data_IF_534002993341
#
_entry.id   IF_534002993341
#
_cell.length_a   1.000
_cell.length_b   1.000
_cell.length_c   1.000
_cell.angle_alpha   90.00
_cell.angle_beta   90.00
_cell.angle_gamma   90.00
#
_symmetry.space_group_name_H-M   'P 1'
#
loop_
_entity.id
_entity.type
_entity.pdbx_description
1 polymer ?
#
# COMPACT_ATOMS: atom_id res chain seq x y z
N UNK A 1 3.43 -18.47 54.86
CA UNK A 1 4.33 -17.87 54.23
C UNK A 1 3.75 -16.85 52.90
N UNK A 2 3.09 -15.27 53.03
CA UNK A 2 2.66 -15.02 52.90
C UNK A 2 3.74 -14.20 51.36
N UNK A 3 3.23 -14.79 49.74
CA UNK A 3 3.68 -13.98 48.70
C UNK A 3 3.38 -12.80 48.51
N UNK A 4 4.20 -12.05 48.62
CA UNK A 4 4.20 -10.60 48.51
C UNK A 4 4.83 -10.06 46.85
N UNK A 5 3.44 -9.59 46.31
CA UNK A 5 3.52 -9.28 45.11
C UNK A 5 4.03 -8.03 44.40
N UNK A 6 4.71 -7.54 45.36
CA UNK A 6 5.67 -6.48 45.30
C UNK A 6 6.82 -5.85 44.35
N UNK A 7 6.71 -6.83 43.73
CA UNK A 7 7.92 -6.77 42.16
C UNK A 7 7.08 -6.81 40.76
N UNK A 8 5.52 -6.72 40.63
CA UNK A 8 5.27 -6.36 39.05
C UNK A 8 5.50 -4.69 38.63
N UNK A 9 6.47 -4.97 38.02
CA UNK A 9 6.92 -3.33 36.71
C UNK A 9 6.11 -3.64 35.88
N UNK A 10 5.06 -2.45 35.90
CA UNK A 10 3.74 -2.38 34.98
C UNK A 10 4.81 -0.93 34.04
N UNK A 11 5.37 -1.21 32.42
CA UNK A 11 6.01 -0.34 31.43
C UNK A 11 4.88 -0.17 30.89
N UNK A 12 4.24 1.04 30.07
CA UNK A 12 2.92 1.41 29.26
C UNK A 12 3.94 2.16 28.07
N UNK A 13 4.17 1.62 27.34
CA UNK A 13 4.94 2.81 25.99
C UNK A 13 3.53 3.44 25.08
N UNK A 14 4.32 3.89 24.77
CA UNK A 14 3.31 4.95 24.04
C UNK A 14 3.79 5.16 22.53
N UNK A 15 3.35 4.75 21.11
CA UNK A 15 4.61 5.32 19.98
C UNK A 15 3.26 5.99 19.29
N UNK A 16 3.71 7.15 19.14
CA UNK A 16 3.45 8.50 18.46
C UNK A 16 3.67 8.01 17.02
N UNK A 17 2.61 7.50 16.38
CA UNK A 17 2.61 7.70 14.71
C UNK A 17 2.46 8.82 14.10
N UNK A 18 2.85 9.58 13.41
CA UNK A 18 2.84 10.50 12.55
C UNK A 18 2.85 10.52 11.69
N UNK A 19 1.60 9.59 11.28
CA UNK A 19 1.28 9.25 9.62
C UNK A 19 1.06 10.64 8.91
N UNK A 20 1.82 10.83 8.49
CA UNK A 20 1.51 12.11 7.17
C UNK A 20 0.74 11.56 6.04
N UNK A 21 -0.71 12.00 6.14
CA UNK A 21 -1.34 11.61 4.94
C UNK A 21 -0.92 12.26 4.07
N UNK A 22 -0.29 11.41 2.51
CA UNK A 22 -0.36 12.15 1.07
C UNK A 22 -1.80 12.62 0.73
N UNK A 23 -1.82 13.47 0.24
CA UNK A 23 -3.08 14.10 -0.25
C UNK A 23 -3.09 13.56 -1.82
N UNK A 24 -4.86 12.82 -1.46
CA UNK A 24 -5.29 12.15 -1.86
C UNK A 24 -5.33 12.32 -3.65
N UNK A 25 -4.72 11.94 -4.81
CA UNK A 25 -4.79 12.50 -6.22
C UNK A 25 -6.58 12.79 -6.38
N UNK A 26 -6.99 13.45 -6.79
CA UNK A 26 -8.13 13.75 -7.75
C UNK A 26 -8.75 12.90 -8.27
N UNK A 27 -9.48 12.28 -8.55
CA UNK A 27 -9.99 10.77 -8.91
C UNK A 27 -10.85 11.23 -10.09
N UNK A 28 -10.34 11.55 -11.30
CA UNK A 28 -10.73 11.69 -12.35
C UNK A 28 -11.18 9.93 -12.78
N UNK A 29 -11.98 9.53 -13.46
CA UNK A 29 -12.78 8.41 -13.50
C UNK A 29 -12.07 8.45 -14.86
N UNK A 30 -11.23 7.08 -15.16
CA UNK A 30 -11.17 6.76 -16.33
C UNK A 30 -11.41 5.17 -16.67
N UNK A 31 -11.95 4.69 -17.93
CA UNK A 31 -12.89 3.80 -18.14
C UNK A 31 -11.37 2.67 -17.90
N UNK A 32 -12.28 1.53 -16.94
CA UNK A 32 -11.40 0.72 -16.63
C UNK A 32 -10.67 -0.55 -17.54
N UNK A 33 -11.51 -0.92 -18.81
CA UNK A 33 -11.33 -1.59 -19.87
C UNK A 33 -10.07 -0.95 -20.65
N UNK A 34 -10.37 0.53 -20.93
CA UNK A 34 -8.79 0.89 -21.40
C UNK A 34 -8.02 0.70 -20.90
N UNK A 35 -7.81 1.19 -19.02
CA UNK A 35 -7.09 1.27 -18.54
C UNK A 35 -6.25 -0.32 -18.55
N UNK A 36 -6.80 -1.44 -18.42
CA UNK A 36 -6.84 -2.81 -18.71
C UNK A 36 -5.95 -2.75 -19.93
N UNK A 37 -6.02 -2.45 -21.06
CA UNK A 37 -5.78 -2.55 -22.42
C UNK A 37 -4.42 -1.76 -22.40
N UNK A 38 -4.05 -0.28 -21.50
CA UNK A 38 -3.21 0.53 -21.83
C UNK A 38 -1.73 -0.19 -20.90
N UNK A 39 -2.41 -1.11 -19.68
CA UNK A 39 -1.28 -2.07 -18.67
C UNK A 39 -0.97 -2.27 -19.45
N UNK A 40 -1.91 -3.83 -20.56
CA UNK A 40 -1.28 -5.01 -21.41
C UNK A 40 -0.51 -4.28 -21.74
N UNK A 41 -0.77 -3.51 -22.75
CA UNK A 41 -0.03 -3.05 -23.92
C UNK A 41 1.26 -2.45 -23.39
N UNK A 42 1.76 -1.93 -21.61
CA UNK A 42 3.17 -1.78 -21.94
C UNK A 42 3.96 -2.47 -21.29
N UNK A 43 3.01 -4.23 -20.40
CA UNK A 43 3.91 -5.00 -20.68
C UNK A 43 4.35 -5.89 -22.05
N UNK A 44 3.18 -5.75 -22.96
CA UNK A 44 3.57 -6.49 -24.03
C UNK A 44 4.64 -5.89 -24.54
N UNK A 45 4.88 -4.56 -25.04
CA UNK A 45 6.05 -4.01 -25.12
C UNK A 45 7.65 -3.74 -24.50
N UNK A 46 7.08 -4.60 -23.54
CA UNK A 46 8.35 -4.73 -22.33
C UNK A 46 9.03 -3.67 -21.88
N UNK A 47 8.09 -2.38 -21.69
CA UNK A 47 8.16 -1.13 -21.25
C UNK A 47 8.25 -1.67 -19.51
N UNK A 48 7.71 -2.55 -19.22
CA UNK A 48 7.69 -2.65 -17.96
C UNK A 48 8.29 -4.49 -18.01
N UNK A 49 9.23 -4.30 -16.05
CA UNK A 49 9.62 -5.77 -16.65
C UNK A 49 8.28 -6.66 -16.11
N UNK A 50 7.34 -6.35 -14.93
CA UNK A 50 6.55 -6.94 -14.32
C UNK A 50 5.26 -6.18 -13.73
N UNK A 51 4.34 -6.79 -13.65
CA UNK A 51 2.96 -6.14 -13.49
C UNK A 51 3.26 -5.25 -11.76
N UNK A 52 4.44 -5.68 -10.79
CA UNK A 52 4.42 -5.11 -9.72
C UNK A 52 5.68 -3.51 -10.05
N UNK A 53 6.23 -3.68 -10.82
CA UNK A 53 6.62 -2.49 -11.27
C UNK A 53 6.30 -1.83 -12.31
N UNK A 54 5.00 -1.89 -12.86
CA UNK A 54 3.97 -0.96 -13.64
C UNK A 54 2.97 -0.70 -12.32
N UNK A 55 2.59 -1.55 -11.39
CA UNK A 55 1.92 -1.13 -10.18
C UNK A 55 3.05 0.39 -9.60
N UNK A 56 4.27 0.35 -9.33
CA UNK A 56 4.73 1.31 -8.40
C UNK A 56 4.54 2.63 -9.46
N UNK A 57 4.51 2.73 -10.38
CA UNK A 57 4.88 3.39 -11.28
C UNK A 57 3.62 4.18 -12.05
N UNK A 58 2.78 3.44 -11.53
CA UNK A 58 1.44 4.29 -11.81
C UNK A 58 1.30 4.54 -10.23
N UNK A 59 1.59 4.27 -9.09
CA UNK A 59 1.25 4.71 -7.95
C UNK A 59 -0.19 3.51 -7.61
N UNK A 60 -0.50 2.52 -8.20
CA UNK A 60 -1.72 1.66 -8.27
C UNK A 60 -1.72 0.70 -6.99
N UNK A 61 -2.26 -0.47 -6.46
CA UNK A 61 -2.60 -1.72 -5.96
C UNK A 61 -2.20 -2.40 -7.23
N UNK A 62 -1.17 -3.20 -7.33
CA UNK A 62 -1.00 -4.88 -7.56
C UNK A 62 -2.86 -5.46 -7.91
N UNK A 63 -3.61 -5.88 -7.28
CA UNK A 63 -4.70 -5.94 -7.37
C UNK A 63 -5.47 -5.34 -8.64
N UNK A 64 -5.27 -3.81 -8.76
CA UNK A 64 -5.87 -3.25 -10.23
C UNK A 64 -5.30 -3.19 -11.26
N UNK A 65 -4.08 -3.78 -11.41
CA UNK A 65 -3.29 -4.28 -12.40
C UNK A 65 -3.93 -5.67 -13.19
N UNK A 66 -4.19 -6.28 -12.21
CA UNK A 66 -4.77 -7.58 -12.56
C UNK A 66 -6.39 -7.42 -12.75
N UNK A 67 -7.09 -6.95 -12.25
CA UNK A 67 -8.69 -6.68 -12.40
C UNK A 67 -8.88 -6.79 -13.74
#
# INVERSE_FOLDING_TARGET
PDCNIDRTFIYQFYFQTTVKKSPTPKKTYRNPVYLAREYKNMIDKGEVKNQAELARIKCVSRARVTQ
#
